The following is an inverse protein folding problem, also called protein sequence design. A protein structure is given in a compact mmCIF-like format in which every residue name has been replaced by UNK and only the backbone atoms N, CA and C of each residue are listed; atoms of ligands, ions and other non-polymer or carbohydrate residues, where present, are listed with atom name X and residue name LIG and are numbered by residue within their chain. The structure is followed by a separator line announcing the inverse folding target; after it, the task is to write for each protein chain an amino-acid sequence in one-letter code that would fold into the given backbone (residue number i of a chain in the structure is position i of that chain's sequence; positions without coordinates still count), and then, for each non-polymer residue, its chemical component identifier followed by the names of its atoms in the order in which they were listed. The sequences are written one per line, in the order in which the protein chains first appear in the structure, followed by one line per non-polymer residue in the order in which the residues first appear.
data_IF_926551678194
#
_entry.id   IF_926551678194
#
_cell.length_a   1.000
_cell.length_b   1.000
_cell.length_c   1.000
_cell.angle_alpha   90.00
_cell.angle_beta   90.00
_cell.angle_gamma   90.00
#
_symmetry.space_group_name_H-M   'P 1'
#
loop_
_entity.id
_entity.type
_entity.pdbx_description
1 polymer ?
#
# COMPACT_ATOMS: atom_id res chain seq x y z
N UNK A 1 43.68 16.72 -7.64
CA UNK A 1 42.20 15.72 -7.12
C UNK A 1 41.61 15.51 -8.35
N UNK A 2 41.46 14.50 -8.47
CA UNK A 2 40.83 14.14 -10.08
C UNK A 2 39.50 13.88 -9.77
N UNK A 3 38.67 14.41 -10.67
CA UNK A 3 37.49 15.09 -11.21
C UNK A 3 36.73 13.56 -11.93
N UNK A 4 37.51 12.82 -12.47
CA UNK A 4 37.34 12.05 -12.80
C UNK A 4 36.85 10.52 -11.80
N UNK A 5 37.80 10.62 -10.76
CA UNK A 5 37.34 9.14 -9.83
C UNK A 5 36.26 9.80 -9.04
N UNK A 6 35.91 11.20 -8.76
CA UNK A 6 34.83 11.62 -8.28
C UNK A 6 33.39 11.01 -8.43
N UNK A 7 33.37 11.25 -10.04
CA UNK A 7 32.26 10.91 -11.06
C UNK A 7 31.88 9.19 -10.79
N UNK A 8 33.34 8.91 -10.86
CA UNK A 8 33.01 7.07 -10.58
C UNK A 8 32.36 6.80 -9.76
N UNK A 9 32.44 7.04 -8.07
CA UNK A 9 32.49 7.13 -7.28
C UNK A 9 30.67 7.52 -6.98
N UNK A 10 30.11 8.59 -7.05
CA UNK A 10 29.11 9.47 -7.43
C UNK A 10 28.05 8.54 -8.64
N UNK A 11 28.58 8.00 -9.40
CA UNK A 11 27.76 7.30 -10.61
C UNK A 11 27.58 5.70 -9.87
N UNK A 12 28.11 5.37 -9.06
CA UNK A 12 28.36 3.85 -8.31
C UNK A 12 27.22 3.97 -6.96
N UNK A 13 27.72 5.30 -6.52
CA UNK A 13 26.55 5.33 -5.27
C UNK A 13 24.83 5.64 -5.92
N UNK A 14 24.74 6.38 -6.82
CA UNK A 14 23.84 6.66 -7.30
C UNK A 14 23.11 5.15 -7.87
N UNK A 15 23.69 4.45 -8.40
CA UNK A 15 23.50 2.93 -9.38
C UNK A 15 23.03 2.35 -7.76
N UNK A 16 23.75 2.22 -6.57
CA UNK A 16 23.60 1.67 -5.36
C UNK A 16 22.35 1.96 -4.66
N UNK A 17 21.86 3.18 -4.74
CA UNK A 17 20.53 3.78 -4.73
C UNK A 17 19.41 3.39 -5.30
N UNK A 18 19.66 2.85 -6.96
CA UNK A 18 18.61 2.87 -7.76
C UNK A 18 18.29 1.04 -7.22
N UNK A 19 19.05 0.50 -6.83
CA UNK A 19 18.61 -0.88 -6.32
C UNK A 19 17.90 -1.43 -5.04
N UNK A 20 18.21 0.09 -4.09
CA UNK A 20 17.01 -0.02 -3.21
C UNK A 20 15.78 0.33 -3.19
N UNK A 21 15.46 0.92 -4.38
CA UNK A 21 14.11 1.10 -5.08
C UNK A 21 13.09 -0.33 -5.44
N UNK A 22 13.79 -1.02 -5.81
CA UNK A 22 13.41 -2.28 -6.50
C UNK A 22 13.03 -3.49 -5.86
N UNK A 23 12.84 -3.21 -4.33
CA UNK A 23 11.97 -4.14 -3.24
C UNK A 23 10.86 -4.80 -3.93
N UNK A 24 11.03 -5.93 -4.54
CA UNK A 24 9.90 -6.42 -5.33
C UNK A 24 8.45 -6.66 -3.81
N UNK A 25 7.04 -6.42 -4.18
CA UNK A 25 6.29 -5.98 -3.55
C UNK A 25 5.57 -7.93 -3.64
N UNK A 26 5.53 -8.35 -2.32
CA UNK A 26 5.08 -9.55 -1.89
C UNK A 26 3.82 -9.62 -2.39
N UNK A 27 3.93 -10.92 -3.24
CA UNK A 27 2.46 -11.58 -3.80
C UNK A 27 1.55 -12.46 -3.03
N UNK A 28 2.84 -13.68 -2.06
CA UNK A 28 1.72 -14.41 -1.73
C UNK A 28 1.44 -13.80 -0.44
N UNK A 29 -0.15 -13.66 -0.04
CA UNK A 29 -0.51 -12.96 0.96
C UNK A 29 -1.01 -13.97 1.54
N UNK A 30 -0.80 -13.83 3.57
CA UNK A 30 -1.06 -14.60 4.22
C UNK A 30 -2.04 -14.27 4.72
N UNK A 31 -2.66 -14.68 6.17
CA UNK A 31 -3.56 -14.45 7.18
C UNK A 31 -2.88 -13.19 7.92
N UNK A 32 -1.67 -12.98 7.92
CA UNK A 32 -1.47 -11.94 9.00
C UNK A 32 -1.33 -10.22 8.13
N UNK A 33 -1.00 -10.53 6.61
CA UNK A 33 -0.59 -9.54 5.76
C UNK A 33 -2.21 -9.15 5.56
N UNK A 34 -3.08 -9.91 5.49
CA UNK A 34 -4.58 -9.74 5.02
C UNK A 34 -5.05 -8.97 6.77
N UNK A 35 -5.16 -9.70 7.50
CA UNK A 35 -5.18 -8.45 8.58
C UNK A 35 -4.33 -6.99 9.13
N UNK A 36 -3.18 -6.84 8.84
CA UNK A 36 -2.73 -5.72 8.91
C UNK A 36 -3.17 -4.87 7.73
N UNK A 37 -3.80 -5.20 6.66
CA UNK A 37 -4.08 -4.16 5.73
C UNK A 37 -5.89 -3.69 6.36
N UNK A 38 -6.55 -4.58 6.76
CA UNK A 38 -8.00 -4.70 7.11
C UNK A 38 -7.82 -3.72 8.33
N UNK A 39 -7.33 -4.05 9.19
CA UNK A 39 -6.81 -3.09 10.51
C UNK A 39 -6.04 -1.63 10.23
N UNK A 40 -5.24 -1.79 9.47
CA UNK A 40 -4.80 0.05 8.61
C UNK A 40 -6.64 0.61 8.27
N UNK A 41 -7.30 -0.09 7.11
CA UNK A 41 -8.15 0.20 6.43
C UNK A 41 -9.49 0.66 7.63
N UNK A 42 -9.76 0.22 8.93
CA UNK A 42 -10.34 0.34 9.85
C UNK A 42 -10.28 1.69 10.54
N UNK A 43 -8.64 1.97 10.97
CA UNK A 43 -7.87 2.93 11.44
C UNK A 43 -8.60 4.23 11.03
N UNK A 44 -7.81 3.94 9.90
CA UNK A 44 -8.12 5.49 9.06
C UNK A 44 -9.49 5.70 8.68
N UNK A 45 -10.57 4.66 8.70
CA UNK A 45 -12.02 5.18 8.68
C UNK A 45 -12.55 6.19 10.15
N UNK A 46 -12.21 4.99 10.97
CA UNK A 46 -12.42 5.69 12.58
C UNK A 46 -11.75 7.18 12.35
N UNK A 47 -10.66 6.75 12.05
CA UNK A 47 -9.20 8.26 12.74
C UNK A 47 -10.30 9.80 11.46
N UNK A 48 -10.94 9.37 10.31
CA UNK A 48 -11.57 10.37 9.41
C UNK A 48 -12.77 10.75 10.16
N UNK A 49 -14.09 9.30 10.70
CA UNK A 49 -15.06 9.65 11.48
C UNK A 49 -14.59 10.57 12.79
N UNK A 50 -13.68 10.57 13.58
CA UNK A 50 -13.18 11.26 14.29
C UNK A 50 -13.41 12.95 13.99
N UNK A 51 -12.09 12.98 13.01
CA UNK A 51 -12.13 14.04 12.67
C UNK A 51 -13.11 14.63 11.34
N UNK A 52 -14.56 14.27 11.54
CA UNK A 52 -15.21 14.55 10.57
C UNK A 52 -15.91 16.43 10.77
N UNK A 53 -15.14 17.11 11.78
CA UNK A 53 -15.16 18.48 11.64
C UNK A 53 -13.97 19.01 10.96
N UNK A 54 -12.96 18.43 10.33
CA UNK A 54 -11.72 18.83 9.73
C UNK A 54 -12.20 18.59 8.18
N UNK A 55 -11.74 20.01 7.75
CA UNK A 55 -11.71 20.40 6.20
C UNK A 55 -10.80 19.33 5.59
N UNK A 56 -10.30 18.26 6.17
CA UNK A 56 -9.63 17.19 5.31
C UNK A 56 -10.52 15.76 4.37
N UNK A 57 -10.38 16.31 2.77
CA UNK A 57 -10.59 15.26 2.02
C UNK A 57 -10.86 14.20 2.59
N UNK A 58 -11.70 13.30 2.75
CA UNK A 58 -12.01 11.87 3.49
C UNK A 58 -12.00 11.17 2.22
N UNK A 59 -10.99 10.09 2.64
CA UNK A 59 -10.44 9.04 1.33
C UNK A 59 -11.05 7.90 0.84
N UNK A 60 -11.23 7.72 -0.05
CA UNK A 60 -12.12 6.48 -0.50
C UNK A 60 -11.06 5.11 -0.01
N UNK A 61 -12.31 4.15 0.36
CA UNK A 61 -11.73 2.71 0.82
C UNK A 61 -10.66 2.35 -0.56
N UNK A 62 -10.48 2.06 -1.37
CA UNK A 62 -9.43 1.59 -2.37
C UNK A 62 -8.35 2.78 -2.07
N UNK A 63 -8.61 4.17 -2.09
CA UNK A 63 -7.44 5.08 -1.76
C UNK A 63 -6.67 4.04 -0.39
N UNK A 64 -7.26 4.58 0.69
CA UNK A 64 -6.80 3.86 1.92
C UNK A 64 -6.19 2.00 1.71
N UNK A 65 -7.06 1.71 1.36
CA UNK A 65 -6.38 -0.14 1.02
C UNK A 65 -4.93 0.27 -0.04
N UNK A 66 -4.94 0.99 -0.73
CA UNK A 66 -3.80 1.55 -1.67
C UNK A 66 -2.60 1.94 -1.05
N UNK A 67 -2.68 2.84 0.27
CA UNK A 67 -1.96 3.37 1.32
C UNK A 67 -1.26 2.34 1.93
N UNK A 68 -2.40 0.86 2.28
CA UNK A 68 -2.07 -0.14 3.35
C UNK A 68 -0.93 -1.07 2.19
N UNK A 69 -1.05 -1.04 1.40
CA UNK A 69 -0.11 -1.99 0.66
C UNK A 69 0.67 -1.45 0.37
N UNK A 70 1.21 0.18 -0.08
CA UNK A 70 2.21 0.71 0.04
C UNK A 70 3.20 0.58 1.40
N UNK A 71 2.30 0.73 2.28
CA UNK A 71 3.14 0.74 4.03
C UNK A 71 4.01 -0.47 4.20
N UNK A 72 3.35 -1.60 3.92
CA UNK A 72 3.21 -2.92 4.09
C UNK A 72 4.10 -3.67 2.69
N UNK A 73 4.64 -3.14 1.82
CA UNK A 73 5.26 -3.70 0.48
C UNK A 73 4.60 -4.94 -0.23
N UNK A 74 2.81 -4.60 -0.01
CA UNK A 74 1.89 -5.67 -0.44
C UNK A 74 1.43 -5.69 -1.70
N UNK A 75 1.59 -6.66 -2.81
CA UNK A 75 1.33 -6.29 -4.00
C UNK A 75 -0.37 -6.78 -4.18
N UNK A 76 -0.96 -5.20 -4.37
CA UNK A 76 -2.30 -4.71 -4.62
C UNK A 76 -3.44 -5.56 -4.81
N UNK A 77 -3.18 -6.11 -6.16
CA UNK A 77 -3.80 -7.47 -7.09
C UNK A 77 -4.12 -8.99 -5.76
N UNK A 78 -3.17 -8.81 -5.31
CA UNK A 78 -2.97 -10.59 -4.53
C UNK A 78 -3.57 -10.29 -3.59
N UNK A 79 -3.51 -9.02 -2.77
CA UNK A 79 -4.97 -8.34 -1.76
C UNK A 79 -5.78 -8.92 -2.05
N UNK A 80 -6.33 -7.87 -3.34
CA UNK A 80 -7.44 -7.80 -3.63
C UNK A 80 -8.25 -9.16 -3.62
N UNK A 81 -7.32 -10.04 -4.11
CA UNK A 81 -8.12 -11.78 -4.27
C UNK A 81 -8.17 -12.44 -3.23
N UNK A 82 -7.17 -12.10 -2.17
CA UNK A 82 -7.55 -12.93 -0.72
C UNK A 82 -8.85 -12.06 -0.43
N UNK A 83 -8.67 -10.91 -0.35
CA UNK A 83 -10.22 -9.91 0.19
C UNK A 83 -11.31 -10.85 -0.70
N UNK A 84 -11.44 -10.69 -1.65
CA UNK A 84 -12.61 -11.11 -2.90
C UNK A 84 -12.39 -12.75 -2.42
N UNK A 85 -11.79 -13.65 -1.80
CA UNK A 85 -12.10 -14.61 -0.98
C UNK A 85 -12.91 -15.56 0.22
N UNK A 86 -12.11 -14.40 1.29
CA UNK A 86 -12.09 -14.53 2.29
C UNK A 86 -13.13 -13.80 2.85
N UNK A 87 -13.27 -12.54 2.49
CA UNK A 87 -14.64 -11.41 2.60
C UNK A 87 -14.90 -10.86 1.70
N UNK A 88 -15.90 -11.44 1.10
CA UNK A 88 -16.53 -11.10 0.04
C UNK A 88 -17.83 -9.78 -0.16
N UNK A 89 -18.25 -9.69 0.80
CA UNK A 89 -18.52 -8.39 1.37
C UNK A 89 -17.57 -7.20 1.22
N UNK A 90 -16.64 -7.31 2.10
CA UNK A 90 -15.69 -6.22 2.27
C UNK A 90 -15.37 -5.97 0.23
N UNK A 91 -15.22 -6.96 -0.30
CA UNK A 91 -14.75 -6.80 -1.93
C UNK A 91 -15.46 -6.03 -2.10
N UNK A 92 -16.75 -6.57 -2.20
CA UNK A 92 -17.97 -5.79 -2.88
C UNK A 92 -17.69 -4.64 -2.65
N UNK A 93 -17.89 -3.99 -1.31
CA UNK A 93 -18.01 -2.76 -0.85
C UNK A 93 -16.60 -1.89 -1.28
N UNK A 94 -15.37 -2.98 -1.46
CA UNK A 94 -14.25 -2.01 -2.17
C UNK A 94 -14.35 -1.42 -3.26
N UNK A 95 -14.71 -2.16 -4.16
CA UNK A 95 -15.27 -1.91 -5.44
C UNK A 95 -16.45 -1.37 -6.53
N UNK A 96 -17.14 -1.13 -4.98
CA UNK A 96 -18.27 -0.19 -5.16
C UNK A 96 -19.27 -1.21 -5.86
N UNK A 97 -19.25 -2.20 -5.94
CA UNK A 97 -20.51 -3.12 -6.39
C UNK A 97 -21.01 -3.68 -5.78
N UNK A 98 -22.30 -3.42 -5.51
CA UNK A 98 -23.54 -3.89 -4.61
C UNK A 98 -23.22 -5.61 -4.94
N UNK A 99 -23.54 -6.76 -3.98
CA UNK A 99 -23.69 -7.91 -4.27
C UNK A 99 -25.19 -7.88 -4.97
N UNK A 100 -25.36 -8.61 -6.24
CA UNK A 100 -26.47 -8.80 -6.47
C UNK A 100 -26.90 -10.23 -6.38
#
# INVERSE_FOLDING_TARGET
MNNLSFFRVFAAFFLLLLLFDCASRKKEIGDRDLKLVLEYLTEARLAERLNYASEQTIRKDPEILEAACERYQLDKDSVMEQIRIKYPKTYFALVGKNEE
#
